data_IF_035201131462
#
_entry.id   IF_035201131462
#
_cell.length_a   1.000
_cell.length_b   1.000
_cell.length_c   1.000
_cell.angle_alpha   90.00
_cell.angle_beta   90.00
_cell.angle_gamma   90.00
#
_symmetry.space_group_name_H-M   'P 1'
#
loop_
_entity.id
_entity.type
_entity.pdbx_description
1 polymer ?
#
# COMPACT_ATOMS: atom_id res chain seq x y z
N UNK A 1 -21.16 -0.40 33.85
CA UNK A 1 -20.54 0.03 32.25
C UNK A 1 -21.08 0.71 31.09
N UNK A 2 -21.25 1.81 31.21
CA UNK A 2 -22.14 2.16 29.90
C UNK A 2 -20.97 2.47 28.96
N UNK A 3 -20.86 1.27 28.09
CA UNK A 3 -19.87 0.72 27.72
C UNK A 3 -20.12 1.83 25.99
N UNK A 4 -21.48 2.25 25.69
CA UNK A 4 -20.92 2.99 24.09
C UNK A 4 -22.35 4.15 24.08
N UNK A 5 -21.89 5.65 24.07
CA UNK A 5 -22.54 6.26 24.01
C UNK A 5 -22.84 6.23 22.35
N UNK A 6 -24.28 7.31 22.20
CA UNK A 6 -25.63 6.99 20.82
C UNK A 6 -24.01 7.68 20.26
N UNK A 7 -23.30 8.62 20.19
CA UNK A 7 -22.37 8.89 19.11
C UNK A 7 -21.46 7.89 18.74
N UNK A 8 -20.72 6.74 19.57
CA UNK A 8 -19.91 6.05 19.73
C UNK A 8 -20.17 4.84 19.57
N UNK A 9 -21.79 5.04 19.41
CA UNK A 9 -22.32 3.52 17.90
C UNK A 9 -22.01 3.80 16.77
N UNK A 10 -22.27 5.01 16.05
CA UNK A 10 -22.18 5.52 14.78
C UNK A 10 -20.55 5.66 14.51
N UNK A 11 -19.65 5.81 15.54
CA UNK A 11 -17.78 5.92 15.28
C UNK A 11 -17.75 4.04 15.20
N UNK A 12 -18.01 3.10 15.54
CA UNK A 12 -17.89 1.80 15.93
C UNK A 12 -18.73 0.98 14.58
N UNK A 13 -19.68 1.61 14.31
CA UNK A 13 -20.67 1.48 13.05
C UNK A 13 -19.82 1.70 11.43
N UNK A 14 -18.91 2.56 11.57
CA UNK A 14 -18.12 3.01 10.77
C UNK A 14 -16.84 2.65 10.76
N UNK A 15 -16.03 2.52 11.54
CA UNK A 15 -15.21 1.24 11.58
C UNK A 15 -15.53 0.10 11.48
N UNK A 16 -16.32 -0.54 11.72
CA UNK A 16 -16.74 -1.75 11.09
C UNK A 16 -16.86 -2.16 9.62
N UNK A 17 -17.70 -1.02 8.96
CA UNK A 17 -17.67 -1.08 7.46
C UNK A 17 -16.22 -0.90 7.00
N UNK A 18 -15.58 -0.13 7.24
CA UNK A 18 -13.65 0.06 6.93
C UNK A 18 -13.43 -1.15 7.26
N UNK A 19 -13.77 -2.14 8.37
CA UNK A 19 -12.97 -3.25 8.76
C UNK A 19 -13.34 -4.26 7.70
N UNK A 20 -14.81 -4.25 7.02
CA UNK A 20 -15.38 -5.42 6.60
C UNK A 20 -14.97 -4.92 4.99
N UNK A 21 -14.66 -3.73 4.46
CA UNK A 21 -14.36 -3.28 3.23
C UNK A 21 -12.91 -3.89 3.38
N UNK A 22 -12.05 -3.11 4.07
CA UNK A 22 -10.76 -4.01 4.25
C UNK A 22 -10.25 -5.67 3.75
N UNK A 23 -11.46 -6.27 4.66
CA UNK A 23 -10.97 -7.53 4.53
C UNK A 23 -11.34 -7.92 3.22
N UNK A 24 -12.85 -7.59 2.58
CA UNK A 24 -12.92 -8.36 1.20
C UNK A 24 -12.13 -7.90 0.50
N UNK A 25 -10.97 -6.74 0.21
CA UNK A 25 -10.25 -6.24 -0.63
C UNK A 25 -8.93 -7.15 -0.30
N UNK A 26 -8.41 -8.01 1.04
CA UNK A 26 -7.71 -9.07 1.05
C UNK A 26 -7.95 -10.39 0.86
N UNK A 27 -9.20 -10.63 1.34
CA UNK A 27 -9.39 -11.80 1.27
C UNK A 27 -9.16 -13.28 0.00
N UNK A 28 -8.67 -12.47 -0.99
CA UNK A 28 -8.00 -13.16 -2.30
C UNK A 28 -7.10 -12.79 -2.61
N UNK A 29 -6.28 -11.38 -2.30
CA UNK A 29 -5.33 -10.77 -2.53
C UNK A 29 -4.43 -11.75 -3.14
N UNK A 30 -3.90 -12.06 -4.03
CA UNK A 30 -2.76 -12.86 -4.66
C UNK A 30 -3.39 -13.81 -5.36
N UNK A 31 -4.63 -14.46 -4.76
CA UNK A 31 -5.07 -15.74 -5.02
C UNK A 31 -5.99 -15.90 -6.47
N UNK A 32 -6.58 -14.55 -6.67
CA UNK A 32 -7.54 -14.36 -8.19
C UNK A 32 -7.78 -13.21 -8.56
N UNK A 33 -7.29 -12.85 -10.03
CA UNK A 33 -6.19 -13.62 -11.06
C UNK A 33 -4.36 -13.84 -10.54
N UNK A 34 -4.02 -15.15 -10.49
CA UNK A 34 -2.65 -14.96 -9.89
C UNK A 34 -2.19 -14.63 -11.06
N UNK A 35 -1.69 -13.47 -11.01
CA UNK A 35 -0.39 -12.85 -11.71
C UNK A 35 -0.43 -10.62 -11.32
N UNK A 36 0.64 -10.60 -11.24
CA UNK A 36 1.03 -9.13 -10.99
C UNK A 36 1.19 -8.63 -12.43
N UNK A 37 0.75 -7.34 -12.56
CA UNK A 37 1.71 -6.70 -13.53
C UNK A 37 2.83 -6.28 -13.65
N UNK A 38 3.18 -5.95 -14.78
CA UNK A 38 4.63 -5.77 -14.94
C UNK A 38 5.03 -4.19 -13.74
N UNK A 39 4.05 -3.66 -13.79
CA UNK A 39 4.47 -2.45 -13.21
C UNK A 39 4.35 -2.39 -11.83
N UNK A 40 3.45 -3.24 -10.76
CA UNK A 40 3.27 -3.98 -9.74
C UNK A 40 4.61 -4.54 -9.11
N UNK A 41 4.66 -5.38 -9.75
CA UNK A 41 6.37 -6.28 -10.04
C UNK A 41 7.16 -5.44 -9.53
N UNK A 42 7.38 -4.31 -10.80
CA UNK A 42 8.77 -3.84 -10.50
C UNK A 42 8.63 -2.24 -9.22
N UNK A 43 7.22 -2.10 -8.96
CA UNK A 43 7.54 -0.93 -8.18
C UNK A 43 7.17 -1.94 -6.31
N UNK A 44 7.03 -3.17 -6.38
CA UNK A 44 7.28 -4.24 -5.61
C UNK A 44 8.68 -4.24 -5.32
N UNK A 45 9.42 -4.34 -6.17
CA UNK A 45 11.61 -4.87 -6.16
C UNK A 45 11.71 -3.53 -5.56
N UNK A 46 11.41 -2.15 -6.33
CA UNK A 46 11.59 -0.87 -5.97
C UNK A 46 11.39 -0.56 -4.74
N UNK A 47 10.18 -1.01 -3.68
CA UNK A 47 10.24 -1.17 -2.22
C UNK A 47 10.92 -1.32 -1.49
N UNK A 48 11.53 -2.61 -2.29
CA UNK A 48 12.09 -3.59 -1.23
C UNK A 48 13.08 -3.52 -1.55
N UNK A 49 14.09 -2.94 -2.42
CA UNK A 49 15.56 -2.38 -2.59
C UNK A 49 15.69 -0.89 -1.75
N UNK A 50 15.03 0.03 -1.66
CA UNK A 50 14.87 0.98 -0.63
C UNK A 50 14.56 0.79 0.76
N UNK A 51 13.57 -0.27 1.44
CA UNK A 51 14.11 -0.71 2.58
C UNK A 51 15.29 -1.32 2.65
N UNK A 52 15.87 -2.19 2.08
CA UNK A 52 16.83 -3.27 2.49
C UNK A 52 18.27 -2.54 1.99
N UNK A 53 18.64 -1.47 0.90
CA UNK A 53 19.59 -0.82 0.44
C UNK A 53 19.89 0.27 0.54
N UNK A 54 18.69 1.30 0.99
CA UNK A 54 18.34 2.67 0.78
C UNK A 54 18.60 2.97 -0.70
N UNK A 55 18.52 2.10 -1.74
CA UNK A 55 18.82 2.54 -3.03
C UNK A 55 18.10 1.67 -4.31
N UNK A 56 17.51 2.84 -5.26
CA UNK A 56 16.42 2.47 -6.22
C UNK A 56 17.11 1.45 -7.29
N UNK A 57 16.38 0.77 -8.03
CA UNK A 57 16.83 0.22 -9.65
C UNK A 57 17.71 0.81 -10.54
N UNK A 58 17.91 2.27 -9.73
CA UNK A 58 18.77 3.25 -11.05
C UNK A 58 20.20 4.03 -10.04
N UNK A 59 19.45 3.33 -8.87
CA UNK A 59 21.23 3.89 -8.38
C UNK A 59 21.29 5.15 -7.06
N UNK A 60 19.74 5.81 -7.66
CA UNK A 60 19.53 6.93 -6.25
C UNK A 60 19.19 6.29 -5.08
N UNK A 61 20.38 7.45 -3.94
CA UNK A 61 20.08 6.83 -2.50
C UNK A 61 18.28 7.45 -1.96
N UNK A 62 17.43 6.56 -1.55
CA UNK A 62 16.05 7.01 -0.36
C UNK A 62 15.24 8.60 -1.27
N UNK A 63 14.96 7.68 -2.83
CA UNK A 63 14.12 8.76 -3.68
C UNK A 63 12.99 8.97 -3.27
N UNK A 64 12.18 10.14 -3.06
CA UNK A 64 11.20 10.69 -2.67
C UNK A 64 9.78 10.08 -3.84
N UNK A 65 10.01 9.55 -4.82
CA UNK A 65 9.32 8.35 -5.70
C UNK A 65 9.80 7.53 -6.94
N UNK A 66 9.12 6.82 -6.72
CA UNK A 66 9.08 5.49 -8.03
C UNK A 66 9.44 6.12 -9.43
N UNK A 67 10.68 5.35 -9.96
CA UNK A 67 10.10 5.77 -11.41
C UNK A 67 9.21 5.08 -11.61
N UNK A 68 8.50 5.53 -12.42
CA UNK A 68 8.00 5.21 -13.55
C UNK A 68 8.24 5.35 -15.09
N UNK A 69 7.96 4.52 -15.75
CA UNK A 69 7.94 5.21 -17.55
C UNK A 69 8.45 6.47 -18.53
N UNK A 70 9.90 6.51 -17.88
CA UNK A 70 10.32 7.90 -18.78
C UNK A 70 10.43 9.18 -17.98
N UNK A 71 9.36 8.74 -16.58
CA UNK A 71 9.91 9.82 -15.52
C UNK A 71 11.58 10.19 -14.87
N UNK A 72 12.25 11.14 -14.90
CA UNK A 72 13.09 11.86 -14.09
C UNK A 72 13.29 11.52 -12.63
N UNK A 73 13.71 11.07 -11.93
CA UNK A 73 13.79 11.53 -10.20
C UNK A 73 14.69 13.12 -10.60
N UNK A 74 13.52 13.74 -9.38
CA UNK A 74 12.66 14.98 -9.36
C UNK A 74 13.10 15.36 -8.08
N UNK A 75 14.37 14.93 -7.44
CA UNK A 75 14.17 15.08 -5.83
C UNK A 75 16.11 14.57 -5.74
N UNK A 76 16.92 15.33 -6.04
CA UNK A 76 18.37 15.35 -5.12
C UNK A 76 18.36 16.03 -4.23
#
# INVERSE_FOLDING_TARGET
MKLINKQDKKLVFAVMLIIIGAFVRIFEFCAIPSGLNQDEAFAGYEAFSILNYGIDSAGYHNPCYFVSWGQRYECT
#
